data_IF_299377608363
#
_entry.id   IF_299377608363
#
_cell.length_a   1.000
_cell.length_b   1.000
_cell.length_c   1.000
_cell.angle_alpha   90.00
_cell.angle_beta   90.00
_cell.angle_gamma   90.00
#
_symmetry.space_group_name_H-M   'P 1'
#
loop_
_entity.id
_entity.type
_entity.pdbx_description
1 polymer ?
#
# COMPACT_ATOMS: atom_id res chain seq x y z
N UNK A 1 2.51 -3.45 7.53
CA UNK A 1 0.93 -3.06 8.32
C UNK A 1 0.10 -3.33 8.42
N UNK A 2 -0.31 -3.93 9.89
CA UNK A 2 -1.31 -4.96 10.52
C UNK A 2 -2.52 -4.56 9.62
N UNK A 3 -3.15 -5.91 9.36
CA UNK A 3 -4.67 -6.23 8.99
C UNK A 3 -5.58 -5.21 9.53
N UNK A 4 -5.17 -4.10 10.66
CA UNK A 4 -6.20 -2.98 11.45
C UNK A 4 -5.94 -1.85 10.54
N UNK A 5 -5.04 -1.38 9.70
CA UNK A 5 -4.55 -0.28 9.09
C UNK A 5 -3.40 0.10 9.93
N UNK A 6 -2.81 -0.12 11.07
CA UNK A 6 -1.74 0.54 12.14
C UNK A 6 -0.38 -0.59 11.56
N UNK A 7 0.82 0.46 12.37
CA UNK A 7 2.09 -0.13 12.08
C UNK A 7 2.59 -1.28 12.79
N UNK A 8 2.97 -2.17 12.76
CA UNK A 8 3.29 -3.39 13.72
C UNK A 8 3.57 -3.06 15.32
N UNK A 9 4.12 -1.70 15.47
CA UNK A 9 3.93 -1.38 16.76
C UNK A 9 2.51 -1.01 17.38
N UNK A 10 1.64 -0.88 16.04
CA UNK A 10 -0.19 -0.44 16.89
C UNK A 10 -0.42 1.17 16.62
N UNK A 11 0.52 1.76 16.37
CA UNK A 11 0.92 3.27 16.02
C UNK A 11 -0.24 3.18 14.50
N UNK A 12 -0.86 4.47 14.05
CA UNK A 12 -1.76 4.94 13.49
C UNK A 12 -0.38 5.76 12.18
N UNK A 13 -0.75 5.18 10.53
CA UNK A 13 0.35 5.81 9.88
C UNK A 13 0.81 6.87 10.16
N UNK A 14 -0.52 7.80 9.74
CA UNK A 14 -0.40 9.06 9.69
C UNK A 14 0.20 10.08 10.92
N UNK A 15 0.14 9.46 11.80
CA UNK A 15 1.14 9.86 13.22
C UNK A 15 2.45 9.42 13.26
N UNK A 16 2.79 8.08 12.36
CA UNK A 16 4.48 7.74 12.52
C UNK A 16 4.69 9.09 11.20
N UNK A 17 4.12 8.87 10.53
CA UNK A 17 4.57 10.18 9.28
C UNK A 17 4.64 11.50 10.04
N UNK A 18 3.97 12.28 10.62
CA UNK A 18 3.92 13.60 11.48
C UNK A 18 5.41 13.25 12.25
N UNK A 19 5.19 12.53 13.05
CA UNK A 19 6.26 12.53 13.85
C UNK A 19 7.66 12.34 13.08
N UNK A 20 8.14 11.49 12.03
CA UNK A 20 9.15 11.78 11.67
C UNK A 20 9.36 13.07 10.76
N UNK A 21 8.59 13.97 9.99
CA UNK A 21 8.27 15.13 9.58
C UNK A 21 8.89 15.85 10.83
N UNK A 22 8.31 15.97 11.73
CA UNK A 22 8.24 16.86 12.66
C UNK A 22 10.14 16.75 13.41
N UNK A 23 10.32 15.44 13.41
CA UNK A 23 12.14 15.35 13.93
C UNK A 23 12.75 15.50 12.87
N UNK A 24 12.81 15.79 11.85
CA UNK A 24 13.30 15.95 10.43
C UNK A 24 13.63 17.30 9.83
N UNK A 25 12.24 17.87 10.22
CA UNK A 25 11.77 18.93 9.30
C UNK A 25 11.26 18.91 7.83
N UNK A 26 10.48 17.64 7.75
CA UNK A 26 10.24 17.62 6.04
C UNK A 26 11.00 16.91 5.67
N UNK A 27 12.38 16.09 6.41
CA UNK A 27 13.30 16.49 5.53
C UNK A 27 12.96 14.34 3.85
N UNK A 28 12.16 13.49 4.52
CA UNK A 28 11.36 12.79 3.78
C UNK A 28 11.03 13.22 2.15
N UNK A 29 11.85 13.02 1.13
CA UNK A 29 10.66 13.49 -0.17
C UNK A 29 9.70 12.56 0.12
N UNK A 30 9.42 11.82 0.48
CA UNK A 30 8.09 10.93 0.67
C UNK A 30 7.69 9.66 1.07
N UNK A 31 7.15 9.19 1.47
CA UNK A 31 6.94 7.44 2.79
C UNK A 31 6.19 6.83 0.99
N UNK A 32 6.27 5.73 1.96
CA UNK A 32 5.81 4.29 0.72
C UNK A 32 5.06 3.55 2.02
N UNK A 33 3.69 2.72 1.27
CA UNK A 33 3.46 1.69 2.44
C UNK A 33 3.47 0.40 1.53
N UNK A 34 4.64 -0.70 2.10
CA UNK A 34 5.59 -1.64 1.33
C UNK A 34 5.08 -2.80 2.49
N UNK A 35 4.45 -3.98 1.33
CA UNK A 35 4.24 -5.65 2.10
C UNK A 35 3.26 -6.19 3.12
N UNK A 36 2.53 -5.08 2.48
CA UNK A 36 0.54 -5.91 2.97
C UNK A 36 -0.14 -5.44 1.99
N UNK A 37 -1.51 -6.14 1.99
CA UNK A 37 -2.61 -5.82 1.13
C UNK A 37 -3.54 -4.73 1.32
N UNK A 38 -3.63 -4.29 -0.03
CA UNK A 38 -4.93 -3.10 -0.28
C UNK A 38 -5.80 -3.25 1.21
N UNK A 39 -6.11 -4.27 1.38
CA UNK A 39 -7.64 -4.88 2.43
C UNK A 39 -7.35 -4.31 3.69
N UNK A 40 -5.55 -4.11 4.09
CA UNK A 40 -5.16 -3.92 5.14
C UNK A 40 -5.48 -2.51 5.56
N UNK A 41 -4.98 -1.30 4.75
CA UNK A 41 -5.23 -0.41 4.93
C UNK A 41 -6.00 0.71 3.87
N UNK A 42 -7.27 0.30 2.94
CA UNK A 42 -7.69 1.15 2.11
C UNK A 42 -8.44 2.31 2.71
N UNK A 43 -9.04 1.83 4.18
CA UNK A 43 -10.00 2.45 4.83
C UNK A 43 -9.44 4.13 5.13
N UNK A 44 -7.39 3.76 5.93
CA UNK A 44 -6.79 4.71 6.37
C UNK A 44 -6.31 5.31 5.11
N UNK A 45 -6.83 5.26 3.69
CA UNK A 45 -6.49 6.05 2.72
C UNK A 45 -7.79 7.08 1.93
N UNK A 46 -8.77 6.57 2.63
CA UNK A 46 -9.93 6.84 2.54
C UNK A 46 -10.52 8.31 3.17
N UNK A 47 -9.28 8.73 4.20
CA UNK A 47 -9.21 9.51 4.93
C UNK A 47 -9.50 11.05 4.68
N UNK A 48 -8.99 11.12 3.71
CA UNK A 48 -8.97 12.53 2.75
C UNK A 48 -7.47 13.65 3.63
N UNK A 49 -6.80 12.83 5.18
CA UNK A 49 -5.99 13.65 5.41
C UNK A 49 -4.88 14.35 5.21
N UNK A 50 -4.48 15.53 5.32
CA UNK A 50 -3.21 16.06 4.60
C UNK A 50 -1.70 15.40 4.20
N UNK A 51 -1.43 14.39 5.71
CA UNK A 51 -0.25 14.21 5.67
C UNK A 51 -0.81 12.67 4.27
N UNK A 52 -1.49 12.55 4.34
CA UNK A 52 -1.60 11.74 2.43
C UNK A 52 -0.88 11.93 1.15
N UNK A 53 -0.73 13.21 1.33
CA UNK A 53 0.25 13.95 0.41
C UNK A 53 1.56 13.82 0.09
N UNK A 54 1.99 13.47 1.73
CA UNK A 54 3.49 12.52 1.54
C UNK A 54 3.60 10.90 1.51
N UNK A 55 2.66 10.47 1.12
CA UNK A 55 2.75 9.29 0.62
C UNK A 55 2.52 9.24 -1.05
N UNK A 56 3.75 8.93 -1.34
CA UNK A 56 3.67 8.65 -3.12
C UNK A 56 3.92 7.48 -3.86
N UNK A 57 4.33 6.33 -2.88
CA UNK A 57 4.64 5.00 -2.70
C UNK A 57 4.03 3.80 -2.49
N UNK A 58 3.26 2.74 -3.55
CA UNK A 58 2.50 1.77 -2.97
C UNK A 58 2.98 0.39 -3.61
N UNK A 59 3.57 -0.62 -2.48
CA UNK A 59 3.95 -1.85 -3.24
C UNK A 59 3.51 -3.04 -2.08
N UNK A 60 2.62 -3.71 -2.74
CA UNK A 60 1.21 -4.61 -1.71
C UNK A 60 1.61 -5.76 -1.94
N UNK A 61 1.35 -6.82 -1.01
CA UNK A 61 1.42 -8.05 -1.10
C UNK A 61 0.15 -8.90 -1.89
N UNK A 62 0.38 -10.01 -2.60
CA UNK A 62 -0.38 -10.60 -3.59
C UNK A 62 -1.59 -11.25 -2.77
N UNK A 63 -1.22 -11.60 -1.72
CA UNK A 63 -2.11 -12.40 -0.55
C UNK A 63 -2.27 -11.24 0.62
N UNK A 64 -3.54 -11.65 0.83
CA UNK A 64 -4.92 -11.11 2.63
C UNK A 64 -4.39 -11.15 3.32
N UNK A 65 -3.55 -12.63 3.70
CA UNK A 65 -2.51 -12.81 4.77
C UNK A 65 -1.52 -11.77 5.85
N UNK A 66 -1.94 -11.48 6.89
CA UNK A 66 -1.38 -10.90 7.88
C UNK A 66 0.03 -11.40 7.77
N UNK A 67 1.22 -10.57 8.37
CA UNK A 67 2.59 -11.25 8.13
C UNK A 67 2.66 -12.17 9.31
N UNK A 68 1.59 -12.29 9.92
CA UNK A 68 2.53 -14.04 11.22
C UNK A 68 1.89 -15.14 10.50
N UNK A 69 0.80 -14.87 9.55
CA UNK A 69 0.41 -15.38 8.73
C UNK A 69 1.38 -16.32 7.34
N UNK A 70 1.84 -15.24 6.99
CA UNK A 70 3.02 -15.29 5.71
C UNK A 70 3.85 -16.00 5.92
N UNK A 71 4.44 -15.42 7.55
CA UNK A 71 5.68 -16.13 7.91
C UNK A 71 5.44 -17.65 8.22
N UNK A 72 4.95 -18.09 8.47
CA UNK A 72 4.04 -19.51 8.68
C UNK A 72 3.47 -20.21 7.41
N UNK A 73 3.37 -19.71 6.16
CA UNK A 73 2.24 -20.39 5.12
C UNK A 73 3.65 -21.50 4.93
N UNK A 74 3.09 -22.58 4.17
CA UNK A 74 4.25 -23.37 3.51
C UNK A 74 3.42 -23.74 2.00
N UNK A 75 2.85 -23.04 2.03
CA UNK A 75 2.67 -22.76 0.40
C UNK A 75 1.86 -21.36 0.24
N UNK A 76 2.55 -21.26 -1.01
CA UNK A 76 2.47 -19.82 -2.02
C UNK A 76 0.84 -19.28 -2.10
N UNK A 77 0.65 -18.11 -1.46
CA UNK A 77 -0.64 -17.37 -1.85
C UNK A 77 -0.64 -16.55 -2.89
N UNK A 78 -0.85 -17.04 -4.45
CA UNK A 78 -0.42 -16.05 -5.37
C UNK A 78 -1.33 -14.73 -5.47
N UNK A 79 -2.67 -14.71 -4.99
CA UNK A 79 -3.57 -14.05 -4.84
C UNK A 79 -4.44 -13.60 -6.40
N UNK A 80 -5.02 -12.69 -6.65
CA UNK A 80 -5.48 -12.41 -7.81
C UNK A 80 -5.01 -11.16 -8.31
N UNK A 81 -4.04 -11.31 -9.47
CA UNK A 81 -3.78 -10.18 -10.16
C UNK A 81 -4.37 -9.10 -10.75
N UNK A 82 -5.63 -9.55 -11.50
CA UNK A 82 -6.74 -8.73 -12.19
C UNK A 82 -7.12 -7.93 -11.01
N UNK A 83 -7.27 -8.46 -9.67
CA UNK A 83 -8.09 -8.30 -8.67
C UNK A 83 -7.38 -7.02 -7.83
N UNK A 84 -5.72 -7.26 -7.52
CA UNK A 84 -5.26 -5.89 -6.99
C UNK A 84 -4.71 -5.08 -8.19
N UNK A 85 -4.78 -5.15 -9.48
CA UNK A 85 -4.88 -3.90 -10.52
C UNK A 85 -5.60 -2.97 -10.34
N UNK A 86 -6.99 -3.71 -9.83
CA UNK A 86 -8.27 -2.92 -9.76
C UNK A 86 -7.95 -2.30 -8.18
N UNK A 87 -7.73 -2.70 -7.32
CA UNK A 87 -7.74 -2.06 -6.00
C UNK A 87 -6.58 -1.00 -6.29
N UNK A 88 -5.58 -0.87 -7.21
CA UNK A 88 -4.37 0.01 -7.57
C UNK A 88 -5.21 1.21 -8.21
N UNK A 89 -6.12 1.35 -8.99
CA UNK A 89 -6.92 2.01 -9.63
C UNK A 89 -7.61 2.42 -8.72
N UNK A 90 -8.21 2.36 -7.74
CA UNK A 90 -9.18 2.73 -6.97
C UNK A 90 -8.33 3.28 -6.13
N UNK A 91 -7.38 3.41 -5.30
CA UNK A 91 -6.52 4.01 -4.52
C UNK A 91 -6.06 5.10 -4.94
N UNK A 92 -5.56 4.87 -6.40
CA UNK A 92 -4.89 6.35 -6.98
C UNK A 92 -6.25 6.95 -7.36
N UNK A 93 -7.40 6.74 -7.96
CA UNK A 93 -8.28 7.90 -8.00
C UNK A 93 -8.64 8.60 -6.91
N UNK A 94 -8.43 8.24 -5.85
CA UNK A 94 -8.65 8.78 -4.83
C UNK A 94 -7.30 9.49 -4.04
N UNK A 95 -6.31 9.25 -4.61
CA UNK A 95 -5.49 9.80 -3.89
C UNK A 95 -4.43 10.16 -5.09
N UNK A 96 -4.25 11.18 -5.94
CA UNK A 96 -3.90 10.91 -7.31
C UNK A 96 -2.47 11.34 -6.91
N UNK A 97 -1.78 11.69 -5.72
CA UNK A 97 -0.13 11.50 -5.72
C UNK A 97 0.70 10.58 -5.48
N UNK A 98 -0.09 9.47 -5.77
CA UNK A 98 0.54 8.01 -5.23
C UNK A 98 1.18 7.61 -7.24
N UNK A 99 2.26 7.73 -7.28
CA UNK A 99 3.22 8.05 -8.69
C UNK A 99 4.16 6.65 -8.62
N UNK A 100 4.48 6.25 -7.29
CA UNK A 100 5.31 5.06 -7.52
C UNK A 100 4.47 3.83 -6.80
N UNK A 101 4.44 2.66 -8.33
CA UNK A 101 3.89 1.58 -7.84
C UNK A 101 4.39 0.35 -8.04
N UNK A 102 3.64 -0.70 -7.57
CA UNK A 102 4.50 -2.10 -7.70
C UNK A 102 4.34 -2.72 -6.54
N UNK A 103 4.75 -4.51 -6.60
CA UNK A 103 3.95 -5.18 -6.06
C UNK A 103 5.28 -5.92 -4.67
N UNK A 104 4.73 -6.98 -3.79
CA UNK A 104 5.45 -7.06 -2.71
C UNK A 104 5.67 -8.63 -2.66
N UNK A 105 5.18 -9.26 -1.42
CA UNK A 105 5.31 -10.66 -1.06
C UNK A 105 4.54 -11.43 -2.35
N UNK A 106 4.58 -12.55 -2.89
CA UNK A 106 3.43 -13.17 -3.89
C UNK A 106 3.19 -12.68 -4.96
N UNK A 107 3.78 -11.39 -5.18
CA UNK A 107 3.70 -10.53 -6.73
C UNK A 107 4.87 -10.97 -7.69
N UNK A 108 4.59 -11.05 -8.69
CA UNK A 108 4.91 -11.46 -10.06
C UNK A 108 4.65 -10.39 -11.27
N UNK A 109 5.16 -10.64 -12.25
CA UNK A 109 5.22 -9.75 -13.42
C UNK A 109 3.44 -10.08 -14.37
N UNK A 110 2.49 -10.90 -13.48
CA UNK A 110 1.28 -10.36 -13.56
C UNK A 110 0.34 -9.93 -13.42
N UNK A 111 1.00 -9.74 -11.87
CA UNK A 111 0.57 -8.81 -10.76
C UNK A 111 0.92 -7.13 -11.30
N UNK A 112 2.41 -7.25 -12.07
CA UNK A 112 2.84 -5.67 -12.39
C UNK A 112 2.17 -5.17 -13.67
N UNK A 113 2.05 -6.49 -14.86
CA UNK A 113 0.94 -6.04 -15.81
C UNK A 113 -0.24 -5.24 -15.24
N UNK A 114 -1.24 -5.96 -14.38
CA UNK A 114 -2.43 -5.44 -14.08
C UNK A 114 -2.65 -4.61 -13.45
N UNK A 115 -1.49 -4.00 -12.56
CA UNK A 115 -1.31 -2.98 -11.68
C UNK A 115 -1.32 -1.93 -12.67
N UNK A 116 -0.31 -1.90 -13.73
CA UNK A 116 0.05 -0.69 -14.77
C UNK A 116 -0.94 -0.62 -15.56
N UNK A 117 -1.43 -1.52 -16.32
CA UNK A 117 -3.04 -1.56 -17.36
C UNK A 117 -3.79 -0.77 -16.30
N UNK A 118 -4.16 -0.84 -15.29
CA UNK A 118 -5.33 -0.66 -13.95
C UNK A 118 -5.15 0.72 -14.11
N UNK A 119 -4.01 1.50 -13.88
CA UNK A 119 -3.10 2.93 -13.36
C UNK A 119 -2.47 3.73 -14.42
N UNK A 120 -2.96 3.24 -15.71
CA UNK A 120 -3.17 3.56 -16.95
C UNK A 120 -4.05 4.11 -17.71
N UNK A 121 -5.37 3.86 -17.05
CA UNK A 121 -6.54 3.90 -17.49
C UNK A 121 -7.20 5.61 -17.08
N UNK A 122 -7.49 6.00 -18.07
CA UNK A 122 -8.19 7.56 -17.74
C UNK A 122 -9.22 7.47 -17.08
N UNK A 123 -9.25 8.34 -16.34
CA UNK A 123 -10.40 8.26 -15.04
C UNK A 123 -11.43 8.81 -15.72
#
# INVERSE_FOLDING_TARGET
METDGKLSTGQDLGEAIKAVDAATGDYPAYYMINCAHPDHFNSVLESGEPWLQRLRGLRSNASRMSHAELDNAEELDDGNPAELGRQYADIRRINPQINVVGGCCGTDHRHIEHIYRASMAPA
#
